data_IF_243893964064
#
_entry.id   IF_243893964064
#
_cell.length_a   1.000
_cell.length_b   1.000
_cell.length_c   1.000
_cell.angle_alpha   90.00
_cell.angle_beta   90.00
_cell.angle_gamma   90.00
#
_symmetry.space_group_name_H-M   'P 1'
#
loop_
_entity.id
_entity.type
_entity.pdbx_description
1 polymer ?
#
# COMPACT_ATOMS: atom_id res chain seq x y z
N UNK A 1 19.49 21.14 2.22
CA UNK A 1 20.64 20.85 1.28
C UNK A 1 21.29 21.57 1.64
N UNK A 2 22.78 21.92 2.99
CA UNK A 2 23.84 23.25 2.80
C UNK A 2 24.75 22.04 3.62
N UNK A 3 25.85 22.48 2.44
CA UNK A 3 27.02 21.81 2.97
C UNK A 3 27.79 23.20 3.48
N UNK A 4 28.12 22.74 5.29
CA UNK A 4 29.08 23.58 5.78
C UNK A 4 30.80 23.17 5.27
N UNK A 5 31.45 24.48 4.41
CA UNK A 5 32.59 24.37 4.14
C UNK A 5 33.72 25.12 5.42
N UNK A 6 34.25 24.52 6.19
CA UNK A 6 35.07 25.08 7.16
C UNK A 6 36.58 25.16 6.43
N UNK A 7 37.38 26.11 5.96
CA UNK A 7 38.88 26.14 5.84
C UNK A 7 39.14 26.06 7.24
N UNK A 8 40.39 25.51 6.83
CA UNK A 8 41.52 25.20 8.44
C UNK A 8 42.75 25.84 7.91
N UNK A 9 43.53 26.83 8.23
CA UNK A 9 44.42 27.47 8.15
C UNK A 9 45.50 26.61 8.78
N UNK A 10 46.62 26.23 7.94
CA UNK A 10 48.15 25.65 8.61
C UNK A 10 48.73 25.90 10.10
N UNK A 11 48.97 25.60 10.55
CA UNK A 11 50.38 25.73 11.50
C UNK A 11 50.69 24.13 12.85
N UNK A 12 51.96 23.59 12.52
CA UNK A 12 52.70 23.13 13.85
C UNK A 12 52.67 21.68 14.86
N UNK A 13 52.95 20.42 13.83
CA UNK A 13 54.22 19.52 14.56
C UNK A 13 53.58 18.19 15.54
N UNK A 14 53.39 17.41 14.98
CA UNK A 14 53.88 16.41 15.87
C UNK A 14 53.04 15.25 16.63
N UNK A 15 52.87 14.27 15.76
CA UNK A 15 52.80 13.00 16.05
C UNK A 15 51.85 12.09 17.05
N UNK A 16 51.02 11.44 15.99
CA UNK A 16 50.36 10.20 16.93
C UNK A 16 49.69 9.23 15.90
N UNK A 17 50.70 8.49 15.02
CA UNK A 17 50.04 7.31 13.86
C UNK A 17 49.05 6.27 14.71
N UNK A 18 48.04 7.13 15.10
CA UNK A 18 47.06 6.00 15.40
C UNK A 18 46.60 5.30 13.92
N UNK A 19 47.06 4.14 13.58
CA UNK A 19 46.01 3.10 12.55
C UNK A 19 45.02 2.94 12.99
N UNK A 20 43.99 3.42 12.47
CA UNK A 20 42.37 3.29 13.01
C UNK A 20 42.33 2.31 11.60
N UNK A 21 42.84 1.10 11.78
CA UNK A 21 42.46 0.27 10.56
C UNK A 21 40.73 -0.27 10.54
N UNK A 22 39.55 0.87 10.40
CA UNK A 22 38.40 0.53 10.72
C UNK A 22 38.30 -0.33 9.13
N UNK A 23 38.20 -1.90 9.69
CA UNK A 23 37.63 -2.89 9.38
C UNK A 23 36.07 -2.95 8.77
N UNK A 24 36.30 -2.20 7.37
CA UNK A 24 34.91 -2.67 7.11
C UNK A 24 34.19 -4.06 6.86
N UNK A 25 34.12 -4.62 8.09
CA UNK A 25 34.03 -6.08 8.25
C UNK A 25 32.07 -5.68 7.22
N UNK A 26 31.84 -6.50 6.15
CA UNK A 26 30.92 -6.47 5.51
C UNK A 26 29.52 -6.48 6.41
N UNK A 27 29.18 -6.09 6.77
CA UNK A 27 27.61 -6.23 7.70
C UNK A 27 27.27 -7.55 6.72
N UNK A 28 27.44 -9.12 7.48
CA UNK A 28 26.81 -9.81 7.32
C UNK A 28 25.10 -9.26 7.66
N UNK A 29 24.54 -9.18 7.10
CA UNK A 29 23.26 -8.45 7.47
C UNK A 29 22.71 -9.99 7.78
N UNK A 30 22.51 -10.72 8.83
CA UNK A 30 21.36 -11.24 9.33
C UNK A 30 20.33 -11.62 8.66
N UNK A 31 19.67 -12.67 8.08
CA UNK A 31 18.71 -12.49 7.61
C UNK A 31 17.33 -12.16 8.24
N UNK A 32 16.50 -11.07 7.88
CA UNK A 32 15.53 -11.16 8.83
C UNK A 32 14.64 -12.22 9.26
N UNK A 33 13.42 -12.06 10.02
CA UNK A 33 12.77 -12.73 10.31
C UNK A 33 11.79 -12.88 9.02
N UNK A 34 10.81 -13.73 8.87
CA UNK A 34 9.76 -14.57 7.99
C UNK A 34 8.93 -14.17 8.76
N UNK A 35 7.40 -13.39 8.42
CA UNK A 35 6.44 -13.14 9.29
C UNK A 35 5.02 -13.86 8.20
N UNK A 36 4.02 -14.04 8.37
CA UNK A 36 3.17 -14.27 7.75
C UNK A 36 1.47 -13.16 8.45
N UNK A 37 1.07 -12.19 7.35
CA UNK A 37 -0.17 -11.92 7.92
C UNK A 37 -1.21 -12.01 7.33
N UNK A 38 -2.15 -12.85 7.19
CA UNK A 38 -3.05 -12.93 7.14
C UNK A 38 -4.39 -12.20 7.21
N UNK A 39 -5.18 -12.49 5.76
CA UNK A 39 -6.27 -11.48 5.56
C UNK A 39 -7.45 -11.67 6.44
N UNK A 40 -7.80 -11.24 7.45
CA UNK A 40 -8.94 -11.75 7.90
C UNK A 40 -9.99 -10.33 8.72
N UNK A 41 -11.04 -10.74 9.24
CA UNK A 41 -11.96 -10.29 9.69
C UNK A 41 -11.28 -9.01 10.67
N UNK A 42 -9.85 -9.63 11.58
CA UNK A 42 -9.31 -8.67 12.57
C UNK A 42 -8.45 -8.05 12.08
N UNK A 43 -7.80 -8.16 10.77
CA UNK A 43 -6.75 -7.59 10.51
C UNK A 43 -7.04 -6.88 8.54
N UNK A 44 -8.10 -7.02 8.12
CA UNK A 44 -8.58 -5.90 7.61
C UNK A 44 -9.43 -5.02 7.91
N UNK A 45 -8.84 -3.74 7.12
CA UNK A 45 -9.46 -2.08 7.52
C UNK A 45 -10.40 -2.28 5.95
N UNK A 46 -11.24 -1.50 6.10
CA UNK A 46 -12.20 -1.37 4.59
C UNK A 46 -12.33 0.12 4.65
N UNK A 47 -12.09 0.84 3.13
CA UNK A 47 -12.26 1.88 2.93
C UNK A 47 -11.25 3.20 3.67
N UNK A 48 -11.32 3.04 4.89
CA UNK A 48 -10.17 3.72 5.70
C UNK A 48 -8.39 2.94 6.46
N UNK A 49 -7.98 4.03 6.78
CA UNK A 49 -6.96 3.62 7.47
C UNK A 49 -6.89 4.25 8.69
N UNK A 50 -7.75 3.61 9.62
CA UNK A 50 -6.75 3.91 11.14
C UNK A 50 -5.98 3.81 12.11
N UNK A 51 -5.13 4.93 11.98
CA UNK A 51 -3.88 4.27 12.56
C UNK A 51 -4.10 4.52 13.89
N UNK A 52 -5.17 4.53 14.56
CA UNK A 52 -5.20 4.30 15.73
C UNK A 52 -5.79 2.06 16.18
N UNK A 53 -5.83 1.86 14.95
CA UNK A 53 -5.98 0.68 15.30
C UNK A 53 -4.50 -0.36 15.93
N UNK A 54 -4.96 -1.31 17.25
CA UNK A 54 -3.38 -2.10 17.43
C UNK A 54 -2.73 -2.65 15.87
N UNK A 55 -1.35 -2.72 16.51
CA UNK A 55 -1.28 -3.32 15.11
C UNK A 55 -1.12 -5.24 15.29
N UNK A 56 -1.77 -5.12 14.34
CA UNK A 56 -1.85 -6.51 13.76
C UNK A 56 -0.59 -7.09 13.86
N UNK A 57 0.57 -6.76 13.32
CA UNK A 57 1.92 -7.78 13.15
C UNK A 57 2.74 -6.59 13.98
N UNK A 58 3.94 -7.50 14.64
CA UNK A 58 5.31 -6.46 15.00
C UNK A 58 6.60 -6.56 13.93
N UNK A 59 7.55 -6.30 13.51
CA UNK A 59 8.66 -6.48 12.86
C UNK A 59 9.57 -5.82 13.05
N UNK A 60 11.20 -6.14 12.48
CA UNK A 60 12.47 -5.32 12.46
C UNK A 60 12.61 -5.20 11.39
N UNK A 61 13.01 -4.16 11.30
CA UNK A 61 14.24 -3.30 10.10
C UNK A 61 14.79 -4.58 9.61
N UNK A 62 14.64 -5.12 8.43
CA UNK A 62 15.65 -6.15 7.30
C UNK A 62 14.38 -7.32 7.31
N UNK A 63 13.75 -7.31 7.97
CA UNK A 63 12.53 -8.42 7.96
C UNK A 63 11.50 -9.04 6.87
N UNK A 64 10.97 -10.21 6.30
CA UNK A 64 10.14 -9.79 5.22
C UNK A 64 8.92 -10.71 6.36
N UNK A 65 7.79 -10.22 4.98
CA UNK A 65 6.37 -10.19 5.22
C UNK A 65 5.54 -10.90 4.64
N UNK A 66 5.01 -12.15 4.28
CA UNK A 66 3.99 -12.43 3.76
C UNK A 66 2.47 -11.67 3.70
N UNK A 67 2.16 -11.01 2.91
CA UNK A 67 0.99 -10.43 3.14
C UNK A 67 -0.39 -10.85 2.15
N UNK A 68 -1.49 -11.44 2.92
CA UNK A 68 -2.43 -12.05 2.36
C UNK A 68 -3.15 -10.57 2.11
N UNK A 69 -4.07 -10.57 0.92
CA UNK A 69 -5.13 -9.59 0.68
C UNK A 69 -6.01 -10.28 0.22
N UNK A 70 -7.47 -9.30 0.14
CA UNK A 70 -9.21 -9.29 0.34
C UNK A 70 -9.36 -8.94 -1.07
N UNK A 71 -10.21 -9.71 -1.79
CA UNK A 71 -10.87 -8.74 -2.86
C UNK A 71 -11.34 -7.28 -2.13
N UNK A 72 -11.67 -6.63 -2.89
CA UNK A 72 -12.98 -5.43 -2.52
C UNK A 72 -13.78 -5.26 -1.57
N UNK A 73 -14.04 -4.82 -0.72
CA UNK A 73 -15.38 -4.74 -0.11
C UNK A 73 -15.78 -5.74 1.59
N UNK A 74 -14.46 -6.16 1.88
CA UNK A 74 -14.03 -7.23 2.76
C UNK A 74 -14.17 -8.44 2.20
N UNK A 75 -13.58 -8.75 0.78
CA UNK A 75 -13.82 -10.23 -0.04
C UNK A 75 -14.86 -10.41 -0.61
N UNK A 76 -16.18 -8.97 -0.37
CA UNK A 76 -17.14 -9.19 -1.04
C UNK A 76 -17.36 -9.10 -2.34
N UNK A 77 -16.34 -8.19 -3.10
CA UNK A 77 -16.31 -8.47 -4.16
C UNK A 77 -15.94 -9.86 -5.05
N UNK A 78 -16.57 -10.50 -5.32
CA UNK A 78 -16.66 -11.85 -5.86
C UNK A 78 -17.35 -12.24 -6.89
N UNK A 79 -17.04 -13.20 -7.95
CA UNK A 79 -17.74 -13.68 -9.21
C UNK A 79 -19.08 -13.79 -8.88
N UNK A 80 -20.12 -13.33 -9.47
CA UNK A 80 -21.34 -13.27 -9.39
C UNK A 80 -22.42 -11.90 -8.38
N UNK A 81 -21.34 -11.33 -7.84
CA UNK A 81 -21.88 -10.60 -7.03
C UNK A 81 -22.88 -9.15 -8.09
N UNK A 82 -24.05 -8.83 -7.93
CA UNK A 82 -24.42 -7.98 -8.92
C UNK A 82 -24.03 -6.44 -8.58
N UNK A 83 -24.40 -5.66 -9.33
CA UNK A 83 -24.60 -3.99 -9.26
C UNK A 83 -25.08 -3.22 -7.83
N UNK A 84 -26.53 -3.68 -8.03
CA UNK A 84 -27.33 -3.80 -6.45
C UNK A 84 -26.48 -3.75 -5.45
N UNK A 85 -25.56 -5.01 -5.25
CA UNK A 85 -24.71 -5.42 -4.30
C UNK A 85 -23.92 -4.47 -3.99
N UNK A 86 -23.34 -4.17 -5.07
CA UNK A 86 -22.01 -3.27 -5.17
C UNK A 86 -22.57 -1.47 -4.89
N UNK A 87 -23.46 -1.01 -5.34
CA UNK A 87 -24.36 -0.43 -4.08
C UNK A 87 -24.67 -0.12 -3.33
N UNK A 88 -25.15 -1.25 -2.86
CA UNK A 88 -25.51 -1.70 -1.41
C UNK A 88 -24.29 -1.36 -0.58
N UNK A 89 -22.80 -1.52 -0.91
CA UNK A 89 -21.92 -1.99 0.04
C UNK A 89 -21.16 -0.55 0.14
N UNK A 90 -21.48 0.22 -1.28
CA UNK A 90 -21.00 1.33 -0.95
C UNK A 90 -21.28 2.57 0.12
N UNK A 91 -23.12 2.29 -0.11
CA UNK A 91 -23.97 3.39 1.09
C UNK A 91 -23.61 2.73 2.07
N UNK A 92 -23.54 1.24 2.50
CA UNK A 92 -22.98 0.86 4.04
C UNK A 92 -21.66 1.50 4.12
N UNK A 93 -20.87 2.14 3.71
CA UNK A 93 -19.31 2.45 4.07
C UNK A 93 -19.72 4.45 2.87
N UNK A 94 -20.08 5.23 3.92
CA UNK A 94 -20.54 6.65 3.39
C UNK A 94 -18.84 7.44 3.67
N UNK A 95 -19.01 7.63 2.20
CA UNK A 95 -17.54 8.46 1.93
C UNK A 95 -15.93 7.33 2.71
N UNK A 96 -16.23 6.25 2.61
CA UNK A 96 -15.40 5.53 2.56
C UNK A 96 -14.59 4.69 0.98
N UNK A 97 -13.64 4.25 0.62
CA UNK A 97 -13.43 3.56 -0.70
C UNK A 97 -13.89 1.89 -0.37
N UNK A 98 -14.17 1.39 -1.60
CA UNK A 98 -14.20 0.29 -1.65
C UNK A 98 -13.20 -0.61 -1.19
N UNK A 99 -11.85 -0.42 -0.90
CA UNK A 99 -10.57 -1.26 -1.16
C UNK A 99 -10.59 -1.95 0.72
N UNK A 100 -10.10 -2.91 0.37
CA UNK A 100 -10.05 -3.88 1.65
C UNK A 100 -8.26 -4.11 1.81
N UNK A 101 -7.74 -3.74 3.06
CA UNK A 101 -6.60 -3.29 3.51
C UNK A 101 -6.21 -3.95 4.39
N UNK A 102 -5.38 -5.23 3.93
CA UNK A 102 -3.96 -5.80 5.51
C UNK A 102 -3.38 -4.87 6.18
N UNK A 103 -3.41 -4.80 7.50
CA UNK A 103 -2.81 -4.05 8.10
C UNK A 103 -3.35 -3.67 9.57
N UNK A 104 -2.38 -2.36 10.46
CA UNK A 104 -1.00 -2.00 9.95
C UNK A 104 -0.35 -3.34 10.92
N UNK A 105 0.75 -3.00 9.69
CA UNK A 105 2.11 -3.86 10.53
C UNK A 105 2.59 -2.64 11.08
N UNK A 106 2.90 -3.06 12.11
CA UNK A 106 4.30 -1.66 12.88
C UNK A 106 5.78 -2.88 12.80
N UNK A 107 6.39 -1.64 12.06
CA UNK A 107 7.94 -1.54 12.05
C UNK A 107 8.80 -1.29 13.44
N UNK A 108 9.41 -1.92 14.15
CA UNK A 108 10.75 -1.68 15.63
C UNK A 108 11.49 -0.26 15.28
N UNK A 109 11.34 0.95 15.98
CA UNK A 109 12.52 1.38 15.59
C UNK A 109 12.41 2.57 14.49
N UNK A 110 11.26 2.14 14.09
CA UNK A 110 10.74 3.75 13.02
C UNK A 110 10.02 4.75 13.38
N UNK A 111 10.29 5.86 13.56
CA UNK A 111 10.23 7.09 13.99
C UNK A 111 9.99 8.24 13.05
N UNK A 112 8.89 9.17 13.17
CA UNK A 112 8.44 10.17 12.03
C UNK A 112 10.14 11.16 11.95
N UNK A 113 9.90 11.11 10.05
CA UNK A 113 10.83 11.62 10.00
C UNK A 113 12.03 10.85 8.97
N UNK A 114 11.87 9.24 9.15
CA UNK A 114 12.66 8.67 8.79
C UNK A 114 11.95 8.27 7.51
N UNK A 115 12.53 7.63 6.71
CA UNK A 115 11.85 6.67 5.35
C UNK A 115 11.84 5.16 5.38
N UNK A 116 10.88 4.48 5.08
CA UNK A 116 10.66 2.91 4.93
C UNK A 116 11.08 2.55 3.64
N UNK A 117 12.32 2.10 3.45
CA UNK A 117 12.31 0.99 2.13
C UNK A 117 11.67 -0.10 2.26
N UNK A 118 10.39 -0.29 1.49
CA UNK A 118 9.36 -1.02 1.11
C UNK A 118 9.71 -2.22 -0.34
N UNK A 119 10.76 -3.53 -0.05
CA UNK A 119 11.28 -3.99 -1.45
C UNK A 119 9.86 -4.81 -1.43
N UNK A 120 9.19 -5.13 -3.14
CA UNK A 120 8.44 -6.33 -3.32
C UNK A 120 8.98 -7.41 -3.56
N UNK A 121 9.08 -8.47 -3.03
CA UNK A 121 10.25 -9.55 -3.23
C UNK A 121 9.18 -10.24 -4.36
N UNK A 122 7.88 -10.42 -4.33
CA UNK A 122 6.82 -11.34 -4.46
C UNK A 122 5.65 -11.16 -4.57
N UNK A 123 4.61 -11.60 -5.83
CA UNK A 123 3.46 -10.86 -5.69
C UNK A 123 2.70 -12.82 -6.51
N UNK A 124 1.58 -13.13 -5.67
CA UNK A 124 1.18 -13.86 -6.08
C UNK A 124 -0.53 -13.63 -5.94
N UNK A 125 -0.87 -13.90 -7.47
CA UNK A 125 -2.39 -13.04 -8.21
C UNK A 125 -3.47 -14.37 -7.30
N UNK A 126 -4.29 -14.06 -7.05
CA UNK A 126 -5.86 -15.14 -7.05
C UNK A 126 -5.84 -15.48 -8.13
N UNK A 127 -6.76 -16.92 -7.92
CA UNK A 127 -7.19 -17.52 -9.43
C UNK A 127 -8.32 -16.14 -10.34
N UNK A 128 -8.93 -15.59 -9.51
CA UNK A 128 -9.41 -14.07 -10.73
C UNK A 128 -9.16 -12.71 -10.37
N UNK A 129 -9.80 -12.49 -11.34
CA UNK A 129 -9.93 -10.83 -10.33
C UNK A 129 -11.14 -10.24 -11.76
N UNK A 130 -11.49 -9.14 -11.31
CA UNK A 130 -12.70 -7.96 -11.62
C UNK A 130 -12.59 -6.83 -12.08
N UNK A 131 -13.31 -6.34 -12.98
CA UNK A 131 -13.41 -5.00 -13.43
C UNK A 131 -15.42 -4.47 -13.15
N UNK A 132 -15.31 -3.09 -12.54
CA UNK A 132 -16.63 -3.10 -12.34
C UNK A 132 -16.10 -1.10 -12.78
N UNK A 133 -17.27 -0.45 -12.98
CA UNK A 133 -17.65 0.70 -13.52
C UNK A 133 -19.16 1.23 -12.99
N UNK A 134 -19.36 1.53 -12.19
CA UNK A 134 -20.19 2.57 -11.12
C UNK A 134 -21.73 2.87 -12.42
N UNK A 135 -22.62 2.67 -12.10
CA UNK A 135 -23.57 3.45 -13.00
C UNK A 135 -22.98 5.39 -13.20
N UNK A 136 -22.99 5.55 -14.37
CA UNK A 136 -22.47 6.90 -14.52
C UNK A 136 -23.74 8.05 -14.29
N UNK A 137 -24.97 7.37 -14.66
CA UNK A 137 -26.26 8.29 -14.08
C UNK A 137 -26.21 8.43 -13.09
N UNK A 138 -25.70 8.00 -12.18
CA UNK A 138 -26.07 8.23 -10.35
C UNK A 138 -24.40 8.63 -9.90
N UNK A 139 -23.74 7.97 -10.82
CA UNK A 139 -21.95 8.44 -10.41
C UNK A 139 -20.76 9.31 -11.80
N UNK A 140 -21.67 10.58 -11.89
CA UNK A 140 -21.26 10.87 -13.08
C UNK A 140 -19.54 11.46 -12.81
N UNK A 141 -18.71 11.68 -11.60
CA UNK A 141 -17.94 11.98 -11.12
C UNK A 141 -16.58 11.28 -11.08
N UNK A 142 -17.23 9.83 -11.27
CA UNK A 142 -16.77 8.52 -11.03
C UNK A 142 -15.80 7.36 -11.68
N UNK A 143 -15.04 7.87 -12.00
CA UNK A 143 -13.95 7.03 -13.67
C UNK A 143 -14.42 8.26 -14.44
N UNK A 144 -13.12 7.62 -15.61
CA UNK A 144 -12.74 9.11 -16.77
C UNK A 144 -13.75 8.62 -17.86
N UNK A 145 -14.77 7.75 -17.93
CA UNK A 145 -15.92 7.01 -18.95
C UNK A 145 -16.90 7.20 -18.48
N UNK A 146 -17.31 7.45 -17.29
CA UNK A 146 -18.80 7.57 -16.66
C UNK A 146 -20.14 7.56 -17.80
N UNK A 147 -19.64 8.86 -18.45
CA UNK A 147 -20.89 9.26 -19.65
C UNK A 147 -21.02 7.65 -20.18
N UNK A 148 -20.02 6.60 -20.66
CA UNK A 148 -20.37 5.88 -21.27
C UNK A 148 -20.71 4.77 -20.95
N UNK A 149 -20.88 4.34 -20.08
CA UNK A 149 -21.37 3.53 -18.88
C UNK A 149 -22.49 4.00 -17.52
N UNK A 150 -24.06 4.55 -18.41
CA UNK A 150 -25.14 5.17 -17.67
C UNK A 150 -25.58 3.98 -16.77
N UNK A 151 -25.00 3.15 -17.20
CA UNK A 151 -25.95 1.48 -16.29
C UNK A 151 -24.66 1.11 -15.31
N UNK A 152 -23.71 1.51 -15.67
CA UNK A 152 -22.69 0.79 -14.64
C UNK A 152 -22.27 -0.93 -15.68
N UNK A 153 -21.02 -1.49 -15.22
CA UNK A 153 -20.84 -2.73 -16.27
C UNK A 153 -20.00 -3.44 -14.89
N UNK A 154 -19.59 -4.51 -15.12
CA UNK A 154 -19.21 -5.13 -14.02
C UNK A 154 -18.86 -6.92 -15.02
N UNK A 155 -17.55 -7.03 -14.97
CA UNK A 155 -16.70 -7.82 -15.14
C UNK A 155 -16.03 -8.34 -14.52
N UNK A 156 -15.81 -10.52 -14.89
CA UNK A 156 -14.93 -11.40 -13.73
C UNK A 156 -13.82 -11.67 -15.02
N UNK A 157 -13.14 -12.22 -14.71
CA UNK A 157 -11.79 -12.38 -15.51
C UNK A 157 -10.68 -14.02 -14.75
N UNK A 158 -10.83 -14.81 -15.37
CA UNK A 158 -9.60 -15.93 -14.76
C UNK A 158 -8.53 -15.71 -14.69
N UNK A 159 -8.06 -16.33 -13.91
CA UNK A 159 -6.20 -15.42 -13.72
C UNK A 159 -5.92 -17.18 -13.74
N UNK A 160 -5.11 -17.14 -14.96
CA UNK A 160 -3.73 -18.28 -14.70
C UNK A 160 -2.39 -17.96 -14.39
N UNK A 161 -1.88 -18.26 -13.37
CA UNK A 161 -0.88 -18.17 -12.26
C UNK A 161 0.55 -18.80 -13.27
N UNK A 162 0.15 -19.95 -13.76
CA UNK A 162 0.65 -21.30 -14.15
C UNK A 162 1.25 -20.83 -15.60
N UNK A 163 -0.12 -19.68 -16.37
CA UNK A 163 1.17 -19.44 -18.19
C UNK A 163 0.97 -17.98 -18.23
N UNK A 164 0.77 -17.29 -16.92
CA UNK A 164 0.77 -16.01 -16.07
C UNK A 164 -0.09 -14.76 -17.68
N UNK A 165 -1.21 -15.21 -17.48
CA UNK A 165 -1.96 -14.74 -18.21
C UNK A 165 -3.45 -14.42 -17.43
N UNK A 166 -4.39 -13.66 -17.99
CA UNK A 166 -5.68 -13.19 -17.76
C UNK A 166 -6.25 -13.38 -19.14
N UNK A 167 -7.32 -14.34 -19.07
CA UNK A 167 -8.53 -14.42 -20.28
C UNK A 167 -9.29 -13.25 -20.31
N UNK A 168 -8.93 -12.32 -21.34
CA UNK A 168 -9.83 -11.11 -21.70
C UNK A 168 -11.18 -11.43 -22.35
N UNK A 169 -11.05 -11.68 -23.49
CA UNK A 169 -12.04 -12.41 -24.26
C UNK A 169 -11.62 -13.72 -25.00
N UNK A 170 -12.69 -14.56 -26.22
CA UNK A 170 -11.86 -15.64 -26.47
C UNK A 170 -10.69 -14.82 -27.80
N UNK A 171 -9.55 -15.79 -27.51
CA UNK A 171 -8.53 -15.17 -28.35
C UNK A 171 -7.71 -14.23 -27.79
N UNK A 172 -8.17 -13.36 -26.98
CA UNK A 172 -7.50 -12.28 -26.50
C UNK A 172 -7.05 -12.87 -25.09
N UNK A 173 -5.52 -12.68 -24.57
CA UNK A 173 -5.05 -13.30 -23.58
C UNK A 173 -4.42 -11.78 -22.77
N UNK A 174 -4.19 -11.19 -21.88
CA UNK A 174 -3.37 -10.16 -20.84
C UNK A 174 -2.22 -11.00 -19.98
N UNK A 175 -0.89 -10.56 -21.10
CA UNK A 175 -0.17 -10.58 -19.38
C UNK A 175 -0.12 -10.79 -18.29
N UNK A 176 0.19 -11.31 -17.39
CA UNK A 176 0.27 -11.13 -15.81
C UNK A 176 1.52 -9.97 -15.74
N UNK A 177 0.92 -8.90 -14.51
CA UNK A 177 2.04 -7.98 -14.05
C UNK A 177 1.73 -7.69 -12.91
N UNK A 178 1.18 -8.84 -11.86
CA UNK A 178 0.94 -7.98 -10.83
C UNK A 178 1.53 -7.29 -9.85
N UNK A 179 0.82 -5.97 -9.04
CA UNK A 179 0.95 -4.66 -8.42
C UNK A 179 -0.28 -4.30 -7.08
N UNK A 180 0.19 -3.74 -6.21
CA UNK A 180 -0.77 -3.34 -5.06
C UNK A 180 -1.27 -2.02 -5.67
N UNK A 181 -2.17 -1.66 -6.05
CA UNK A 181 -3.23 -0.25 -6.13
C UNK A 181 -3.00 0.23 -4.61
N UNK A 182 -2.86 0.03 -4.18
CA UNK A 182 -2.70 0.81 -2.30
C UNK A 182 -1.55 -0.27 -1.30
N UNK A 183 -0.54 1.02 -1.14
CA UNK A 183 0.47 0.27 -0.49
C UNK A 183 0.92 1.76 0.27
N UNK A 184 0.53 1.71 1.36
CA UNK A 184 0.36 2.85 2.41
C UNK A 184 0.94 2.47 3.78
N UNK A 185 1.92 3.78 4.34
CA UNK A 185 2.29 4.06 5.86
C UNK A 185 1.63 4.57 6.38
N UNK A 186 1.79 4.87 7.75
CA UNK A 186 0.70 5.39 8.56
C UNK A 186 0.76 7.39 8.36
N UNK A 187 -0.26 7.98 7.95
CA UNK A 187 -0.76 9.11 7.45
C UNK A 187 -0.07 10.24 8.37
N UNK A 188 0.16 11.49 7.42
CA UNK A 188 1.07 12.65 7.86
C UNK A 188 -0.44 13.42 8.48
N UNK A 189 -0.19 13.75 10.14
CA UNK A 189 -1.16 14.15 10.77
C UNK A 189 -1.82 15.25 10.15
N UNK A 190 -0.96 16.00 9.56
CA UNK A 190 -0.75 17.01 9.31
C UNK A 190 -1.44 17.23 7.45
N UNK A 191 -1.75 16.07 6.56
CA UNK A 191 -2.27 16.25 5.52
C UNK A 191 -3.51 16.56 5.42
N UNK A 192 -4.18 17.30 4.35
CA UNK A 192 -5.57 17.28 3.88
C UNK A 192 -6.40 16.52 3.78
N UNK A 193 -6.00 15.24 3.69
CA UNK A 193 -6.43 13.89 3.92
C UNK A 193 -7.86 14.10 4.22
N UNK A 194 -9.13 13.81 3.58
CA UNK A 194 -10.59 14.18 3.86
C UNK A 194 -10.54 12.39 5.25
N UNK A 195 -10.62 13.17 6.50
CA UNK A 195 -10.99 12.35 7.48
C UNK A 195 -12.70 12.13 7.79
N UNK A 196 -12.40 10.66 8.46
CA UNK A 196 -13.61 10.22 8.31
C UNK A 196 -15.02 11.05 8.86
N UNK A 197 -16.47 10.76 8.70
CA UNK A 197 -17.35 11.47 9.21
C UNK A 197 -16.84 13.11 8.81
N UNK A 198 -16.26 13.32 8.65
CA UNK A 198 -15.92 15.30 8.06
C UNK A 198 -15.23 15.75 9.45
N UNK A 199 -14.75 15.21 10.16
CA UNK A 199 -13.92 15.26 11.42
C UNK A 199 -12.49 16.21 11.35
N UNK A 200 -12.43 17.65 11.98
CA UNK A 200 -11.33 18.55 12.12
C UNK A 200 -10.61 18.55 13.05
N UNK A 201 -10.59 18.11 13.74
CA UNK A 201 -10.34 18.49 15.43
C UNK A 201 -9.54 17.17 15.88
N UNK A 202 -9.52 16.01 15.28
CA UNK A 202 -9.00 14.44 15.41
C UNK A 202 -7.68 14.58 14.27
N UNK A 203 -6.97 14.81 14.53
CA UNK A 203 -5.78 14.80 13.03
C UNK A 203 -5.15 12.98 13.16
N UNK A 204 -5.79 12.55 13.86
CA UNK A 204 -5.41 10.72 14.09
C UNK A 204 -6.67 10.31 13.36
N UNK A 205 -7.57 11.03 13.39
CA UNK A 205 -9.13 10.31 12.52
C UNK A 205 -8.80 9.41 11.06
N UNK A 206 -9.71 8.28 11.23
CA UNK A 206 -9.35 7.83 9.92
C UNK A 206 -8.93 8.36 8.87
N UNK A 207 -8.33 8.20 7.61
CA UNK A 207 -8.07 8.32 6.28
C UNK A 207 -8.47 8.04 5.30
N UNK A 208 -9.21 8.34 3.97
CA UNK A 208 -9.90 7.46 2.91
C UNK A 208 -8.93 7.15 2.44
N UNK A 209 -9.17 5.96 1.71
CA UNK A 209 -8.36 5.25 0.77
C UNK A 209 -8.31 5.41 -0.45
N UNK A 210 -9.25 5.89 -0.91
CA UNK A 210 -9.20 6.11 -2.31
C UNK A 210 -8.31 7.33 -3.15
N UNK A 211 -7.92 8.06 -2.34
CA UNK A 211 -6.82 8.61 -3.46
C UNK A 211 -5.47 8.44 -2.40
N UNK A 212 -4.20 8.75 -3.20
CA UNK A 212 -3.13 8.51 -3.01
C UNK A 212 -2.74 9.89 -2.17
N UNK A 213 -1.37 9.72 -1.15
CA UNK A 213 -1.57 11.25 -0.15
C UNK A 213 0.10 11.00 -0.32
N UNK A 214 0.62 11.20 0.88
CA UNK A 214 1.95 11.77 1.07
C UNK A 214 3.06 10.35 1.57
N UNK A 215 1.87 9.38 2.30
CA UNK A 215 2.23 7.73 3.04
C UNK A 215 1.86 7.10 1.57
N UNK A 216 2.00 7.35 0.81
CA UNK A 216 1.79 6.06 -0.25
C UNK A 216 0.27 6.68 -0.45
N UNK A 217 -0.48 5.15 -0.04
CA UNK A 217 -2.36 5.49 -0.15
C UNK A 217 -1.93 4.47 -1.31
N UNK A 218 -3.41 5.11 -2.18
CA UNK A 218 -3.70 4.83 -3.15
C UNK A 218 -3.86 5.21 -4.47
N UNK A 219 -2.17 4.72 -4.93
CA UNK A 219 -1.00 5.25 -6.15
C UNK A 219 -1.20 4.41 -7.28
N UNK A 220 -2.00 2.87 -7.47
CA UNK A 220 -2.19 2.40 -8.40
C UNK A 220 -0.60 2.69 -9.91
N UNK A 221 0.63 2.62 -8.99
CA UNK A 221 1.56 2.29 -9.60
C UNK A 221 1.62 1.12 -10.29
N UNK A 222 1.32 0.77 -11.36
CA UNK A 222 1.61 -0.34 -12.53
C UNK A 222 3.31 -0.68 -12.53
N UNK A 223 4.04 0.03 -11.96
CA UNK A 223 5.52 -0.20 -11.95
C UNK A 223 5.62 -0.93 -10.27
N UNK A 224 4.97 -0.82 -9.76
CA UNK A 224 5.46 -1.04 -8.04
C UNK A 224 4.98 -2.78 -8.52
N UNK A 225 5.75 -3.64 -9.04
CA UNK A 225 5.76 -5.03 -9.55
C UNK A 225 7.37 -5.65 -8.45
N UNK A 226 7.12 -6.87 -8.53
CA UNK A 226 8.26 -7.90 -7.94
C UNK A 226 9.21 -7.35 -8.63
N UNK A 227 10.17 -7.00 -7.38
CA UNK A 227 11.75 -6.54 -7.75
C UNK A 227 11.86 -4.94 -7.91
N UNK A 228 10.96 -4.54 -7.51
CA UNK A 228 10.47 -3.05 -7.28
C UNK A 228 10.98 -2.54 -5.84
N UNK A 229 11.83 -1.33 -5.37
CA UNK A 229 11.37 -0.90 -4.13
C UNK A 229 10.87 0.67 -3.81
N UNK A 230 9.82 0.60 -3.12
CA UNK A 230 9.13 2.26 -2.66
C UNK A 230 10.08 2.28 -0.95
N UNK A 231 9.96 4.01 -1.25
CA UNK A 231 10.70 4.71 -0.10
C UNK A 231 9.31 5.54 -0.06
N UNK A 232 8.95 5.64 1.06
CA UNK A 232 8.17 6.16 1.58
C UNK A 232 8.41 7.18 3.23
N UNK A 233 8.02 8.45 3.12
CA UNK A 233 8.23 8.73 4.55
C UNK A 233 7.31 8.23 6.09
N UNK A 234 8.29 7.78 6.97
CA UNK A 234 7.53 7.40 8.38
C UNK A 234 7.07 9.02 8.86
N UNK A 235 5.71 8.84 9.11
CA UNK A 235 5.18 10.02 9.81
C UNK A 235 4.47 9.56 10.97
N UNK A 236 4.32 8.64 11.37
CA UNK A 236 3.54 7.71 12.77
C UNK A 236 4.99 6.98 13.05
N UNK A 237 4.80 7.16 14.69
CA UNK A 237 5.65 5.85 15.42
C UNK A 237 5.84 4.23 14.50
N UNK A 238 6.45 3.67 14.31
CA UNK A 238 6.57 2.25 13.62
C UNK A 238 5.89 2.62 12.33
N UNK A 239 6.29 3.79 11.87
CA UNK A 239 5.68 3.74 10.06
C UNK A 239 4.67 3.11 9.99
N UNK A 240 3.24 2.21 9.93
CA UNK A 240 2.15 1.24 10.40
C UNK A 240 2.12 1.18 8.86
N UNK A 241 2.29 0.11 8.12
CA UNK A 241 2.44 -0.11 6.90
C UNK A 241 0.69 -0.95 6.35
N UNK A 242 -0.03 -0.65 5.75
CA UNK A 242 -1.14 -1.62 5.34
C UNK A 242 -0.86 -1.59 3.55
N UNK A 243 -1.53 -2.51 2.86
CA UNK A 243 -1.04 -3.22 1.89
C UNK A 243 -2.85 -4.13 1.55
N UNK A 244 -3.31 -3.48 0.10
CA UNK A 244 -4.26 -4.38 -0.67
C UNK A 244 -4.41 -4.07 -2.28
N UNK A 245 -5.86 -4.37 -2.19
CA UNK A 245 -6.18 -3.22 -3.45
C UNK A 245 -5.50 -3.97 -4.81
N UNK A 246 -5.22 -4.96 -4.97
CA UNK A 246 -4.12 -5.95 -6.25
C UNK A 246 -4.42 -5.92 -7.12
N UNK A 247 -3.96 -5.73 -8.04
CA UNK A 247 -4.10 -5.50 -9.49
C UNK A 247 -3.45 -6.53 -10.15
N UNK A 248 -3.87 -7.37 -11.40
CA UNK A 248 -3.56 -8.97 -11.63
C UNK A 248 -2.80 -8.06 -13.09
N UNK A 249 -2.90 -7.08 -14.07
CA UNK A 249 -2.27 -6.37 -14.84
C UNK A 249 -2.61 -4.86 -15.04
#
# INVERSE_FOLDING_TARGET
MRFANLRFSQNHAIVALALAALLLSPSVRAAGKHHVLKASKQTVQWGWLDPKEPPKLRIASGDTVSIETWMHAKDQFQPGITMEKILELRKSNPGGAFHSLTGPIYVAGAMPGDVLEIRILKIVPKGHGGNYNLPGKDFPTIGALAPEFPEGHLAFFDVDPKRKTVAFKPGIEIPLRPFPGTLAVGMDPDDPAPRKGDVKDDKLAPVNTVRPWKNGSNMDLKELVAGSTLFVPVFLEGGLIWTGDSHCA
#
